data_IF_845056566554
#
_entry.id   IF_845056566554
#
_cell.length_a   1.000
_cell.length_b   1.000
_cell.length_c   1.000
_cell.angle_alpha   90.00
_cell.angle_beta   90.00
_cell.angle_gamma   90.00
#
_symmetry.space_group_name_H-M   'P 1'
#
loop_
_entity.id
_entity.type
_entity.pdbx_description
1 polymer ?
#
# COMPACT_ATOMS: atom_id res chain seq x y z
N UNK A 1 -16.69 25.32 -12.88
CA UNK A 1 -15.64 24.67 -13.09
C UNK A 1 -14.78 24.93 -13.93
N UNK A 2 -13.51 25.51 -13.69
CA UNK A 2 -12.03 25.99 -14.50
C UNK A 2 -12.04 24.79 -15.03
N UNK A 3 -11.88 24.84 -16.52
CA UNK A 3 -11.29 23.59 -17.28
C UNK A 3 -9.54 24.55 -17.17
N UNK A 4 -9.16 23.64 -16.18
CA UNK A 4 -7.52 23.63 -16.48
C UNK A 4 -6.99 23.25 -17.71
N UNK A 5 -5.91 23.49 -18.28
CA UNK A 5 -5.41 23.21 -19.46
C UNK A 5 -4.92 21.57 -19.20
N UNK A 6 -4.68 20.83 -20.12
CA UNK A 6 -3.52 19.25 -19.77
C UNK A 6 -2.44 20.16 -19.60
N UNK A 7 -2.15 18.81 -18.82
CA UNK A 7 -0.82 18.57 -17.75
C UNK A 7 0.09 17.99 -19.22
N UNK A 8 1.37 18.59 -19.81
CA UNK A 8 2.87 18.15 -20.22
C UNK A 8 2.63 16.22 -19.85
N UNK A 9 2.70 16.05 -21.08
CA UNK A 9 3.41 14.56 -20.27
C UNK A 9 5.04 14.60 -19.93
N UNK A 10 5.63 13.79 -19.12
CA UNK A 10 6.92 13.82 -18.47
C UNK A 10 6.64 12.13 -18.75
N UNK A 11 8.02 11.88 -19.42
CA UNK A 11 8.36 10.49 -19.41
C UNK A 11 9.17 10.03 -18.30
N UNK A 12 8.32 8.85 -17.87
CA UNK A 12 8.55 8.47 -16.24
C UNK A 12 10.52 7.46 -16.53
N UNK A 13 10.42 6.67 -15.38
CA UNK A 13 12.06 6.39 -15.36
C UNK A 13 11.71 5.00 -16.32
N UNK A 14 11.03 4.26 -16.69
CA UNK A 14 10.93 3.50 -17.82
C UNK A 14 10.51 3.98 -19.15
N UNK A 15 10.52 5.11 -19.31
CA UNK A 15 10.34 5.84 -20.68
C UNK A 15 9.14 5.87 -21.49
N UNK A 16 8.21 5.74 -19.91
CA UNK A 16 6.80 5.83 -20.38
C UNK A 16 5.94 7.11 -20.13
N UNK A 17 5.04 7.96 -20.64
CA UNK A 17 4.37 9.11 -20.49
C UNK A 17 3.70 9.23 -19.84
N UNK A 18 3.69 10.35 -18.46
CA UNK A 18 2.82 10.39 -17.23
C UNK A 18 2.53 11.49 -17.58
N UNK A 19 1.15 12.42 -17.38
CA UNK A 19 1.07 13.44 -17.08
C UNK A 19 1.54 14.10 -15.92
N UNK A 20 2.02 15.76 -15.58
CA UNK A 20 2.86 15.61 -14.68
C UNK A 20 2.98 17.70 -14.94
N UNK A 21 2.27 17.94 -13.56
CA UNK A 21 2.78 19.72 -13.50
C UNK A 21 3.44 19.98 -12.49
N UNK A 22 4.36 19.18 -11.82
CA UNK A 22 5.55 19.42 -10.87
C UNK A 22 6.61 19.39 -11.71
N UNK A 23 7.84 19.70 -11.59
CA UNK A 23 9.20 19.33 -11.76
C UNK A 23 9.42 18.12 -10.98
N UNK A 24 10.75 17.47 -11.52
CA UNK A 24 11.17 16.33 -11.29
C UNK A 24 11.70 16.09 -10.23
N UNK A 25 12.18 17.37 -9.99
CA UNK A 25 12.67 17.92 -8.41
C UNK A 25 11.56 17.84 -7.53
N UNK A 26 10.62 18.22 -7.48
CA UNK A 26 9.54 18.51 -6.58
C UNK A 26 9.09 16.86 -6.65
N UNK A 27 8.93 15.93 -7.84
CA UNK A 27 8.56 14.86 -7.23
C UNK A 27 9.81 14.04 -6.86
N UNK A 28 11.02 14.17 -6.84
CA UNK A 28 11.94 13.47 -5.52
C UNK A 28 12.00 14.21 -4.39
N UNK A 29 11.62 15.63 -4.27
CA UNK A 29 11.82 16.38 -2.70
C UNK A 29 10.63 15.45 -2.08
N UNK A 30 9.35 15.66 -2.76
CA UNK A 30 7.94 15.42 -2.14
C UNK A 30 7.80 14.08 -0.78
N UNK A 31 8.24 13.10 -1.47
CA UNK A 31 8.08 11.24 -1.10
C UNK A 31 9.06 11.44 0.24
N UNK A 32 10.42 11.98 0.10
CA UNK A 32 11.47 11.89 1.52
C UNK A 32 10.72 12.84 2.14
N UNK A 33 10.25 14.56 1.56
CA UNK A 33 9.35 15.24 2.89
C UNK A 33 8.67 14.25 4.06
N UNK A 34 7.55 13.68 2.89
CA UNK A 34 6.56 12.91 3.85
C UNK A 34 7.19 11.80 4.88
N UNK A 35 7.49 10.98 3.85
CA UNK A 35 8.75 9.56 4.94
C UNK A 35 9.59 10.06 6.08
N UNK A 36 10.05 11.45 5.91
CA UNK A 36 10.59 12.07 7.14
C UNK A 36 9.84 12.80 8.28
N UNK A 37 8.47 13.11 7.94
CA UNK A 37 7.41 13.78 8.69
C UNK A 37 6.64 12.39 9.54
N UNK A 38 6.67 11.60 8.35
CA UNK A 38 5.94 10.10 9.14
C UNK A 38 7.33 9.85 9.68
N UNK A 39 8.33 9.47 9.77
CA UNK A 39 9.07 8.92 10.73
C UNK A 39 9.35 9.74 11.93
N UNK A 40 9.58 11.08 12.00
CA UNK A 40 9.64 11.59 12.98
C UNK A 40 8.46 11.95 14.19
N UNK A 41 7.17 12.18 13.37
CA UNK A 41 5.85 11.53 14.35
C UNK A 41 5.85 10.55 14.85
N UNK A 42 6.14 9.14 14.51
CA UNK A 42 5.67 8.10 15.09
C UNK A 42 7.36 7.39 16.02
N UNK A 43 8.43 7.82 15.62
CA UNK A 43 10.00 7.41 15.96
C UNK A 43 10.38 8.75 17.17
N UNK A 44 10.16 9.34 17.11
CA UNK A 44 10.88 10.74 17.52
C UNK A 44 9.60 11.88 18.48
N UNK A 45 8.18 11.18 18.36
CA UNK A 45 7.57 11.85 19.12
C UNK A 45 6.60 11.04 19.31
N UNK A 46 6.00 9.85 19.19
CA UNK A 46 4.90 9.14 19.51
C UNK A 46 5.67 7.70 20.55
N UNK A 47 6.60 7.53 20.29
CA UNK A 47 7.84 6.20 20.82
C UNK A 47 8.24 6.78 21.97
N UNK A 48 9.26 8.06 21.85
CA UNK A 48 9.82 8.36 23.15
C UNK A 48 8.67 9.17 24.10
N UNK A 49 7.82 9.99 23.84
CA UNK A 49 6.60 10.44 24.53
C UNK A 49 5.43 9.75 24.78
N UNK A 50 4.91 9.30 23.76
CA UNK A 50 3.84 8.82 24.04
C UNK A 50 3.64 7.35 24.64
N UNK A 51 4.68 6.38 23.97
CA UNK A 51 5.12 5.06 24.46
C UNK A 51 5.65 4.59 25.77
N UNK A 52 7.14 5.04 25.82
CA UNK A 52 7.95 5.17 26.88
C UNK A 52 7.47 6.32 27.62
N UNK A 53 7.06 7.54 27.29
CA UNK A 53 6.68 8.54 28.77
C UNK A 53 5.00 8.41 29.24
N UNK A 54 4.18 7.66 28.01
CA UNK A 54 3.03 7.66 28.88
C UNK A 54 1.90 8.63 28.37
N UNK A 55 2.55 9.70 27.75
CA UNK A 55 1.80 11.11 26.78
C UNK A 55 1.07 10.97 26.07
N UNK A 56 -0.42 10.76 26.57
CA UNK A 56 -1.47 10.92 25.48
C UNK A 56 -1.81 11.45 24.39
N UNK A 57 -1.59 13.12 25.00
CA UNK A 57 -1.21 14.21 23.82
C UNK A 57 -0.56 13.47 22.64
N UNK A 58 0.79 13.35 23.32
CA UNK A 58 2.04 12.77 21.89
C UNK A 58 1.43 11.95 21.04
N UNK A 59 0.63 10.67 21.57
CA UNK A 59 0.13 9.59 20.41
C UNK A 59 -1.09 9.98 19.68
N UNK A 60 -1.99 11.22 20.37
CA UNK A 60 -2.82 11.83 19.64
C UNK A 60 -2.76 12.57 18.61
N UNK A 61 -1.21 13.75 18.67
CA UNK A 61 -0.55 14.46 17.70
C UNK A 61 0.11 13.39 16.42
N UNK A 62 0.69 12.63 16.66
CA UNK A 62 1.20 12.16 15.70
C UNK A 62 0.41 10.85 15.10
N UNK A 63 -0.82 10.69 15.67
CA UNK A 63 -2.20 9.98 14.60
C UNK A 63 -2.56 11.26 13.96
N UNK A 64 -2.88 12.22 14.40
CA UNK A 64 -3.45 13.43 13.44
C UNK A 64 -2.17 13.56 12.04
N UNK A 65 -1.04 13.47 12.60
CA UNK A 65 0.13 13.91 11.54
C UNK A 65 0.14 12.77 10.43
N UNK A 66 0.08 11.22 11.33
CA UNK A 66 0.18 10.18 10.16
C UNK A 66 -1.63 10.54 9.42
N UNK A 67 -2.50 10.76 10.29
CA UNK A 67 -3.74 10.45 9.40
C UNK A 67 -4.03 12.08 8.09
N UNK A 68 -3.04 13.27 8.28
CA UNK A 68 -3.11 14.52 7.87
C UNK A 68 -2.26 13.71 6.39
N UNK A 69 -0.63 13.29 6.93
CA UNK A 69 -0.20 13.09 5.29
C UNK A 69 -0.65 11.54 4.68
N UNK A 70 -1.38 10.75 5.23
CA UNK A 70 -2.71 10.15 4.61
C UNK A 70 -3.35 10.79 3.64
N UNK A 71 -4.08 11.98 4.35
CA UNK A 71 -5.23 12.42 2.89
C UNK A 71 -4.36 13.23 2.30
N UNK A 72 -2.60 13.85 2.62
CA UNK A 72 -2.13 14.70 1.74
C UNK A 72 -1.26 13.36 0.24
N UNK A 73 -1.11 12.12 0.77
CA UNK A 73 -1.03 10.93 -0.22
C UNK A 73 -1.96 10.39 -0.68
N UNK A 74 -3.29 10.70 -0.26
CA UNK A 74 -4.17 9.80 -1.52
C UNK A 74 -4.68 10.83 -2.47
N UNK A 75 -5.08 12.01 -1.69
CA UNK A 75 -6.10 13.56 -2.37
C UNK A 75 -5.01 14.53 -2.47
N UNK A 76 -4.19 15.16 -1.86
CA UNK A 76 -3.50 16.59 -2.18
C UNK A 76 -2.40 16.31 -3.35
N UNK A 77 -1.23 15.40 -3.22
CA UNK A 77 -0.54 15.11 -3.92
C UNK A 77 -0.76 14.55 -5.40
N UNK A 78 -1.86 13.91 -5.58
CA UNK A 78 -2.09 13.37 -6.81
C UNK A 78 -2.98 14.49 -7.60
N UNK A 79 -3.19 15.14 -7.23
CA UNK A 79 -4.36 16.40 -7.60
C UNK A 79 -3.12 17.65 -7.96
N UNK A 80 -2.41 17.69 -6.74
CA UNK A 80 -1.18 19.36 -7.36
C UNK A 80 0.16 18.59 -8.39
N UNK A 81 -0.22 17.19 -8.70
CA UNK A 81 1.07 16.84 -9.90
C UNK A 81 -0.17 15.94 -11.28
N UNK A 82 -1.46 15.92 -10.65
CA UNK A 82 -2.30 15.86 -11.86
C UNK A 82 -2.08 14.29 -12.28
N UNK A 83 -1.85 13.43 -11.33
CA UNK A 83 -2.12 12.17 -11.54
C UNK A 83 -3.63 11.74 -12.10
N UNK A 84 -3.32 10.96 -13.07
CA UNK A 84 -4.21 9.97 -13.46
C UNK A 84 -4.64 8.81 -12.73
N UNK A 85 -5.57 7.98 -12.48
CA UNK A 85 -6.51 7.02 -11.98
C UNK A 85 -5.00 5.89 -12.13
N UNK A 86 -4.76 6.03 -13.85
CA UNK A 86 -4.01 4.76 -14.49
C UNK A 86 -2.52 5.00 -13.93
N UNK A 87 -1.75 5.99 -13.66
CA UNK A 87 -0.68 6.41 -13.23
C UNK A 87 -0.61 6.03 -11.45
N UNK A 88 -1.67 5.87 -10.86
CA UNK A 88 -1.55 5.13 -9.69
C UNK A 88 -2.00 3.73 -9.60
N UNK A 89 -2.03 2.81 -10.74
CA UNK A 89 -2.27 1.80 -11.08
C UNK A 89 -4.15 1.57 -10.32
N UNK A 90 -4.79 2.67 -10.53
CA UNK A 90 -6.31 2.84 -10.09
C UNK A 90 -6.92 2.39 -11.28
N UNK A 91 -7.98 1.65 -11.14
CA UNK A 91 -9.21 1.71 -12.48
C UNK A 91 -9.98 3.25 -12.17
N UNK A 92 -11.24 3.19 -12.98
CA UNK A 92 -12.51 4.37 -13.14
C UNK A 92 -13.74 3.91 -13.20
N UNK A 93 -14.53 4.15 -12.93
CA UNK A 93 -15.74 3.26 -12.70
C UNK A 93 -16.28 3.88 -14.74
N UNK A 94 -15.90 5.30 -15.56
CA UNK A 94 -16.15 5.44 -16.72
C UNK A 94 -15.04 4.87 -17.38
N UNK A 95 -14.16 4.08 -17.11
CA UNK A 95 -13.61 3.11 -17.94
C UNK A 95 -14.09 1.97 -18.26
N UNK A 96 -13.99 1.34 -16.99
CA UNK A 96 -14.79 0.25 -16.48
C UNK A 96 -16.36 0.39 -17.52
N UNK A 97 -17.01 0.64 -16.99
CA UNK A 97 -18.25 1.06 -17.97
C UNK A 97 -17.87 1.12 -19.70
N UNK A 98 -17.35 1.63 -19.99
CA UNK A 98 -16.91 1.91 -21.60
C UNK A 98 -16.27 0.56 -22.02
N UNK A 99 -15.53 -0.26 -21.19
CA UNK A 99 -14.82 -1.39 -21.43
C UNK A 99 -16.15 -2.47 -21.26
N UNK A 100 -16.75 -2.41 -20.82
CA UNK A 100 -18.00 -3.27 -20.82
C UNK A 100 -18.85 -2.79 -22.00
N UNK A 101 -19.21 -1.47 -22.84
CA UNK A 101 -19.90 -1.69 -23.64
C UNK A 101 -19.32 -1.62 -24.69
N UNK A 102 -18.04 -1.79 -24.71
CA UNK A 102 -17.24 -2.19 -26.24
C UNK A 102 -16.87 -3.38 -26.46
N UNK A 103 -17.73 -4.52 -25.20
CA UNK A 103 -17.44 -5.94 -25.23
C UNK A 103 -18.61 -6.16 -26.26
N UNK A 104 -18.63 -7.60 -27.33
CA UNK A 104 -19.81 -7.92 -27.61
C UNK A 104 -20.95 -8.79 -26.40
N UNK A 105 -22.32 -8.40 -26.66
CA UNK A 105 -23.34 -8.61 -25.60
C UNK A 105 -23.14 -9.80 -24.71
N UNK A 106 -23.00 -11.12 -25.53
CA UNK A 106 -22.51 -12.21 -24.62
C UNK A 106 -20.89 -12.10 -23.35
N UNK A 107 -20.18 -11.34 -23.86
CA UNK A 107 -19.01 -11.29 -23.02
C UNK A 107 -19.60 -10.19 -22.04
N UNK A 108 -20.29 -9.16 -22.59
CA UNK A 108 -20.57 -7.96 -21.78
C UNK A 108 -21.68 -8.61 -20.71
N UNK A 109 -22.96 -9.10 -20.84
CA UNK A 109 -23.46 -9.92 -20.12
C UNK A 109 -22.41 -10.91 -18.83
N UNK A 110 -21.49 -11.86 -19.66
CA UNK A 110 -20.29 -12.20 -18.68
C UNK A 110 -19.79 -11.48 -17.65
N UNK A 111 -19.20 -10.74 -18.08
CA UNK A 111 -18.46 -9.90 -17.08
C UNK A 111 -18.97 -8.77 -16.41
N UNK A 112 -20.19 -8.39 -16.95
CA UNK A 112 -21.42 -7.35 -16.36
C UNK A 112 -21.85 -8.38 -14.46
N UNK A 113 -22.07 -9.21 -15.11
CA UNK A 113 -22.54 -10.05 -14.33
C UNK A 113 -21.88 -10.88 -13.28
N UNK A 114 -20.17 -11.09 -13.71
CA UNK A 114 -19.27 -10.90 -12.56
C UNK A 114 -18.69 -10.07 -11.96
N UNK A 115 -18.77 -8.74 -12.13
CA UNK A 115 -18.35 -7.42 -11.90
C UNK A 115 -19.88 -7.42 -10.60
N UNK A 116 -20.83 -7.45 -10.95
CA UNK A 116 -21.75 -7.66 -10.05
C UNK A 116 -22.01 -8.36 -8.96
N UNK A 117 -21.42 -9.98 -9.36
CA UNK A 117 -21.47 -10.68 -7.99
C UNK A 117 -20.64 -10.69 -7.42
N UNK A 118 -19.43 -9.88 -7.82
CA UNK A 118 -18.13 -9.59 -6.73
C UNK A 118 -18.39 -8.32 -5.79
N UNK A 119 -19.02 -7.34 -6.83
CA UNK A 119 -19.58 -6.15 -5.73
C UNK A 119 -20.79 -6.64 -4.62
N UNK A 120 -21.88 -8.04 -5.15
CA UNK A 120 -22.55 -8.07 -3.46
C UNK A 120 -22.20 -8.88 -2.52
N UNK A 121 -20.79 -9.99 -2.92
CA UNK A 121 -20.09 -10.43 -2.31
C UNK A 121 -19.19 -9.66 -1.41
N UNK A 122 -18.56 -8.67 -1.77
CA UNK A 122 -17.74 -7.94 -1.00
C UNK A 122 -18.81 -6.92 0.19
N UNK A 123 -19.91 -6.52 -0.74
CA UNK A 123 -20.99 -6.10 0.31
C UNK A 123 -21.25 -6.96 1.44
N UNK A 124 -22.01 -8.27 1.13
CA UNK A 124 -21.60 -8.90 1.85
C UNK A 124 -20.95 -8.97 3.05
N UNK A 125 -19.71 -9.48 2.74
CA UNK A 125 -18.49 -9.38 3.27
C UNK A 125 -18.30 -8.02 4.31
N UNK A 126 -18.10 -6.88 3.87
CA UNK A 126 -17.80 -5.70 4.78
C UNK A 126 -19.25 -5.34 5.70
N UNK A 127 -20.80 -5.72 5.11
CA UNK A 127 -21.40 -5.85 5.64
C UNK A 127 -21.17 -6.91 7.19
N UNK A 128 -20.90 -7.80 7.17
CA UNK A 128 -20.66 -8.83 8.34
C UNK A 128 -19.77 -8.56 8.95
N UNK A 129 -18.74 -7.32 8.28
CA UNK A 129 -17.30 -6.84 9.08
C UNK A 129 -17.57 -5.27 9.43
N UNK A 130 -18.55 -5.18 9.19
CA UNK A 130 -18.50 -3.57 8.99
C UNK A 130 -18.53 -2.63 10.94
N UNK A 131 -18.74 -4.05 12.19
CA UNK A 131 -18.28 -3.04 13.21
C UNK A 131 -16.82 -3.39 13.43
N UNK A 132 -15.94 -4.04 12.60
CA UNK A 132 -14.20 -4.20 12.58
C UNK A 132 -14.16 -2.93 11.99
N UNK A 133 -14.38 -3.09 10.80
CA UNK A 133 -14.31 -1.63 9.55
C UNK A 133 -14.38 -0.36 10.42
N UNK A 134 -15.82 0.13 11.02
CA UNK A 134 -15.87 1.79 11.87
C UNK A 134 -15.17 1.15 12.57
N UNK A 135 -14.84 0.89 13.70
CA UNK A 135 -13.79 0.55 14.53
C UNK A 135 -12.36 0.93 14.40
N UNK A 136 -12.15 0.02 13.03
CA UNK A 136 -10.52 0.51 12.54
C UNK A 136 -10.41 1.67 11.71
N UNK A 137 -11.68 2.20 11.05
CA UNK A 137 -11.42 3.57 10.51
C UNK A 137 -11.81 4.84 10.85
N UNK A 138 -12.49 4.69 11.86
CA UNK A 138 -13.17 5.65 12.64
C UNK A 138 -13.34 5.77 14.04
N UNK A 139 -12.88 4.30 14.63
CA UNK A 139 -13.07 4.85 16.30
C UNK A 139 -14.38 4.30 17.09
N UNK A 140 -15.20 3.91 15.94
CA UNK A 140 -16.69 3.33 16.36
C UNK A 140 -16.58 2.08 17.20
N UNK A 141 -17.22 2.42 18.58
CA UNK A 141 -17.39 0.97 19.59
C UNK A 141 -17.43 0.16 18.38
N UNK A 142 -17.58 -1.21 18.80
CA UNK A 142 -18.56 -2.51 18.13
C UNK A 142 -19.80 -2.37 18.38
N UNK A 143 -20.03 -1.95 19.89
CA UNK A 143 -21.62 -2.28 20.72
C UNK A 143 -22.28 -1.51 19.91
N UNK A 144 -21.72 -0.09 19.47
CA UNK A 144 -22.55 0.76 19.08
C UNK A 144 -22.96 0.74 17.76
N UNK A 145 -21.76 0.18 16.96
CA UNK A 145 -21.97 -0.33 15.17
C UNK A 145 -23.44 -1.60 15.61
N UNK A 146 -23.40 -2.02 16.50
CA UNK A 146 -23.97 -3.82 16.54
C UNK A 146 -25.92 -3.06 16.67
N UNK A 147 -25.61 -2.35 17.79
CA UNK A 147 -27.15 -1.73 17.87
C UNK A 147 -27.75 -0.93 17.11
N UNK A 148 -26.66 0.40 16.16
CA UNK A 148 -27.24 0.93 15.22
C UNK A 148 -27.59 0.06 14.24
N UNK A 149 -27.37 -1.73 13.56
CA UNK A 149 -28.06 -2.04 13.25
C UNK A 149 -29.13 -2.95 13.48
N UNK A 150 -29.37 -2.84 14.72
CA UNK A 150 -30.44 -3.67 15.40
C UNK A 150 -32.04 -2.64 14.39
N UNK A 151 -31.51 -1.31 14.22
CA UNK A 151 -32.91 -0.62 13.39
C UNK A 151 -33.25 -1.12 12.11
N UNK A 152 -34.14 -0.81 11.47
CA UNK A 152 -34.51 -1.51 9.97
C UNK A 152 -33.63 0.16 9.28
N UNK A 153 -33.50 1.68 10.04
CA UNK A 153 -32.88 2.41 9.10
C UNK A 153 -31.72 2.16 9.44
N UNK A 154 -30.71 1.93 10.55
CA UNK A 154 -29.47 1.27 10.73
C UNK A 154 -28.72 0.13 10.05
N UNK A 155 -29.99 -0.80 9.44
CA UNK A 155 -29.62 -1.72 8.58
C UNK A 155 -29.82 -1.38 7.11
N UNK A 156 -30.64 -0.44 6.70
CA UNK A 156 -30.52 0.26 5.50
C UNK A 156 -29.51 0.79 5.43
N UNK A 157 -28.80 1.61 5.92
CA UNK A 157 -27.93 2.58 5.88
C UNK A 157 -26.32 1.82 6.08
N UNK A 158 -26.49 0.66 6.88
CA UNK A 158 -25.01 0.26 6.84
C UNK A 158 -24.93 -0.87 5.55
N UNK A 159 -25.95 -1.21 5.14
CA UNK A 159 -25.77 -1.94 4.10
C UNK A 159 -25.63 -1.50 2.89
N UNK A 160 -26.42 0.09 2.26
CA UNK A 160 -25.95 0.83 1.22
C UNK A 160 -24.48 1.77 1.06
N UNK A 161 -23.95 1.90 2.27
CA UNK A 161 -22.73 2.29 2.73
C UNK A 161 -21.68 1.02 2.85
N UNK A 162 -21.90 -0.54 3.10
CA UNK A 162 -21.15 -1.60 2.54
C UNK A 162 -21.17 -1.27 0.46
N UNK A 163 -22.30 -1.48 0.21
CA UNK A 163 -22.85 -1.56 -1.46
C UNK A 163 -22.16 -0.19 -2.04
N UNK A 164 -22.16 0.94 -1.29
CA UNK A 164 -21.09 1.84 -2.14
C UNK A 164 -19.58 2.09 -1.98
N UNK A 165 -19.14 1.41 -0.61
CA UNK A 165 -17.85 0.57 -0.91
C UNK A 165 -17.18 -0.13 -1.46
N UNK A 166 -18.16 -1.19 -1.68
CA UNK A 166 -17.83 -2.58 -2.68
C UNK A 166 -17.64 -1.86 -4.38
N UNK A 167 -18.62 -1.31 -4.60
CA UNK A 167 -18.60 -0.83 -5.56
C UNK A 167 -17.54 0.44 -5.90
N UNK A 168 -17.48 1.27 -5.11
CA UNK A 168 -16.21 2.17 -5.33
C UNK A 168 -14.75 1.23 -5.48
N UNK A 169 -14.22 -0.30 -4.71
CA UNK A 169 -13.44 -0.42 -4.60
C UNK A 169 -13.09 -1.84 -5.64
N UNK A 170 -14.55 -2.30 -6.08
CA UNK A 170 -14.73 -2.92 -7.42
C UNK A 170 -14.30 -2.22 -8.97
N UNK A 171 -14.83 -0.72 -8.63
CA UNK A 171 -14.63 0.32 -9.84
C UNK A 171 -13.23 1.16 -10.10
N UNK A 172 -12.93 1.42 -8.66
CA UNK A 172 -12.01 2.30 -8.64
C UNK A 172 -10.51 1.87 -8.21
N UNK A 173 -10.72 0.22 -7.66
CA UNK A 173 -9.07 -0.28 -7.01
C UNK A 173 -8.89 -1.20 -7.87
N UNK A 174 -9.86 -1.48 -9.07
CA UNK A 174 -9.90 -2.36 -9.79
C UNK A 174 -9.55 -1.92 -11.13
N UNK A 175 -7.80 -2.07 -11.99
CA UNK A 175 -7.76 -1.66 -13.13
C UNK A 175 -7.86 -2.75 -14.20
N UNK A 176 -8.96 -2.95 -14.97
CA UNK A 176 -9.49 -3.86 -15.76
C UNK A 176 -9.04 -3.93 -17.21
N UNK A 177 -8.34 -2.96 -18.11
CA UNK A 177 -7.38 -2.61 -18.80
C UNK A 177 -6.27 -3.49 -18.76
N UNK A 178 -5.66 -3.79 -17.68
CA UNK A 178 -3.96 -4.31 -17.84
C UNK A 178 -4.61 -5.27 -16.51
N UNK A 179 -5.94 -5.98 -16.31
CA UNK A 179 -5.80 -6.73 -15.33
C UNK A 179 -5.14 -7.84 -15.42
N UNK A 180 -5.38 -8.93 -16.75
CA UNK A 180 -4.88 -10.16 -16.79
C UNK A 180 -3.57 -10.41 -16.98
N UNK A 181 -2.41 -9.08 -17.77
CA UNK A 181 -0.94 -9.31 -17.46
C UNK A 181 -0.62 -9.15 -16.61
N UNK A 182 -1.33 -7.75 -15.41
CA UNK A 182 -0.72 -7.84 -14.22
C UNK A 182 -1.09 -8.62 -13.13
N UNK A 183 -1.84 -10.06 -13.26
CA UNK A 183 -3.08 -10.79 -12.64
C UNK A 183 -1.28 -11.75 -12.62
N UNK A 184 -0.88 -12.31 -14.29
CA UNK A 184 0.19 -13.36 -14.58
C UNK A 184 1.65 -12.48 -13.93
N UNK A 185 2.18 -11.86 -14.35
CA UNK A 185 3.16 -10.89 -13.22
C UNK A 185 2.70 -11.13 -11.90
N UNK A 186 1.91 -11.25 -11.39
CA UNK A 186 1.71 -11.67 -9.61
C UNK A 186 1.54 -12.90 -9.45
N UNK A 187 1.56 -13.58 -10.59
CA UNK A 187 1.27 -15.40 -10.55
C UNK A 187 2.80 -15.54 -10.06
N UNK A 188 4.02 -15.02 -11.37
CA UNK A 188 4.94 -15.23 -11.47
C UNK A 188 5.94 -14.76 -10.09
N UNK A 189 5.63 -13.53 -9.52
CA UNK A 189 6.20 -13.43 -8.20
C UNK A 189 6.03 -13.96 -7.48
N UNK A 190 4.39 -14.42 -6.81
CA UNK A 190 4.36 -15.67 -5.84
C UNK A 190 5.22 -16.49 -6.33
N UNK A 191 4.96 -17.47 -7.09
CA UNK A 191 5.68 -18.86 -7.97
C UNK A 191 7.49 -18.49 -7.42
N UNK A 192 8.25 -17.45 -7.31
CA UNK A 192 9.05 -16.90 -7.39
C UNK A 192 9.47 -16.72 -5.93
N UNK A 193 8.61 -16.10 -5.25
CA UNK A 193 9.12 -15.85 -3.93
C UNK A 193 8.39 -16.43 -2.66
N UNK A 194 7.36 -17.56 -2.96
CA UNK A 194 6.71 -18.58 -2.03
C UNK A 194 8.00 -19.33 -1.82
N UNK A 195 8.51 -20.50 -2.64
CA UNK A 195 9.59 -21.58 -2.45
C UNK A 195 10.62 -21.04 -1.24
N UNK A 196 11.16 -19.93 -1.27
CA UNK A 196 12.24 -19.23 -0.44
C UNK A 196 11.53 -19.04 1.20
N UNK A 197 10.48 -18.37 0.86
CA UNK A 197 9.76 -18.29 2.23
C UNK A 197 9.10 -19.85 3.16
N UNK A 198 9.29 -20.71 2.20
CA UNK A 198 8.80 -21.65 2.26
C UNK A 198 9.96 -22.57 3.35
N UNK A 199 11.36 -22.90 2.58
CA UNK A 199 12.50 -23.10 2.83
C UNK A 199 13.24 -22.18 4.29
N UNK A 200 12.87 -20.67 4.59
CA UNK A 200 13.63 -19.98 5.51
C UNK A 200 12.54 -20.54 6.34
N UNK A 201 11.20 -20.77 6.61
CA UNK A 201 10.53 -21.11 7.61
C UNK A 201 10.85 -22.56 8.12
N UNK A 202 11.37 -23.43 7.34
CA UNK A 202 11.65 -24.64 7.73
C UNK A 202 13.07 -24.74 8.15
N UNK A 203 13.65 -23.76 7.67
CA UNK A 203 15.32 -24.26 8.26
C UNK A 203 15.27 -23.42 9.24
N UNK A 204 14.12 -22.55 9.99
CA UNK A 204 14.23 -21.56 11.17
C UNK A 204 13.57 -22.00 12.25
N UNK A 205 11.95 -22.11 12.24
CA UNK A 205 11.20 -22.83 12.67
C UNK A 205 11.09 -24.75 12.13
N UNK A 206 12.00 -25.28 11.73
CA UNK A 206 11.72 -26.88 11.66
C UNK A 206 10.14 -27.29 10.63
N UNK A 207 10.40 -28.15 10.56
CA UNK A 207 8.84 -29.03 10.05
C UNK A 207 7.29 -28.19 11.26
N UNK A 208 7.34 -28.31 12.50
CA UNK A 208 6.84 -27.67 13.23
C UNK A 208 6.02 -26.54 12.64
N UNK A 209 6.82 -25.79 11.60
CA UNK A 209 5.91 -24.50 11.31
C UNK A 209 4.79 -24.66 10.02
N UNK A 210 4.86 -25.82 9.70
CA UNK A 210 4.00 -26.36 8.83
C UNK A 210 2.54 -27.15 9.63
N UNK A 211 2.81 -27.98 10.97
CA UNK A 211 2.09 -28.59 11.82
C UNK A 211 0.57 -28.17 11.55
N UNK A 212 0.30 -26.70 11.62
CA UNK A 212 -0.86 -25.87 11.78
C UNK A 212 -1.48 -25.57 10.61
N UNK A 213 -0.97 -25.90 9.14
CA UNK A 213 -1.36 -25.27 8.15
C UNK A 213 -3.31 -25.96 7.86
N UNK A 214 -3.84 -24.84 7.91
CA UNK A 214 -5.66 -25.09 7.60
C UNK A 214 -5.64 -24.15 6.08
N UNK A 215 -5.63 -24.88 4.74
CA UNK A 215 -6.27 -24.26 3.59
C UNK A 215 -7.17 -23.27 3.84
N UNK A 216 -8.18 -23.57 4.50
CA UNK A 216 -9.19 -22.47 4.72
C UNK A 216 -8.72 -21.19 5.37
N UNK A 217 -8.18 -21.51 6.77
CA UNK A 217 -8.04 -20.30 7.30
C UNK A 217 -6.51 -19.28 6.53
N UNK A 218 -5.69 -19.89 5.96
CA UNK A 218 -4.94 -19.31 5.03
C UNK A 218 -5.37 -18.71 4.39
N UNK A 219 -6.34 -19.09 3.23
CA UNK A 219 -7.23 -18.61 2.28
C UNK A 219 -8.02 -17.59 2.83
N UNK A 220 -8.84 -17.44 4.04
CA UNK A 220 -9.77 -16.17 4.42
C UNK A 220 -8.65 -15.16 5.28
N UNK A 221 -7.38 -15.50 5.49
CA UNK A 221 -6.18 -14.49 5.82
C UNK A 221 -5.61 -13.81 4.81
N UNK A 222 -5.61 -14.81 3.61
CA UNK A 222 -4.97 -13.71 2.60
C UNK A 222 -6.08 -13.32 1.50
N UNK A 223 -7.40 -13.50 2.26
CA UNK A 223 -8.69 -12.58 1.34
C UNK A 223 -8.63 -10.92 2.17
N UNK A 224 -8.07 -11.16 3.38
CA UNK A 224 -8.30 -9.81 4.42
C UNK A 224 -6.88 -9.25 3.77
N UNK A 225 -5.76 -10.03 3.89
CA UNK A 225 -4.40 -9.48 3.10
C UNK A 225 -4.72 -8.87 1.66
N UNK A 226 -5.35 -9.20 1.10
CA UNK A 226 -5.42 -8.74 -0.11
C UNK A 226 -6.00 -7.29 -0.04
N UNK A 227 -7.51 -6.67 0.77
CA UNK A 227 -7.23 -5.41 0.68
C UNK A 227 -6.41 -4.42 1.39
N UNK A 228 -6.00 -5.50 2.60
CA UNK A 228 -4.74 -4.15 3.11
C UNK A 228 -3.59 -4.57 2.49
N UNK A 229 -3.22 -5.00 1.67
CA UNK A 229 -2.06 -5.23 0.66
C UNK A 229 -2.41 -4.50 -0.49
N UNK A 230 -3.62 -4.49 -1.29
CA UNK A 230 -3.87 -3.06 -1.90
C UNK A 230 -3.48 -1.93 -1.41
N UNK A 231 -4.19 -1.98 -0.08
CA UNK A 231 -4.35 -0.08 0.37
C UNK A 231 -3.24 0.14 0.75
N UNK A 232 -1.82 -0.89 1.08
CA UNK A 232 -0.21 -0.47 1.14
C UNK A 232 0.25 -0.13 0.05
N UNK A 233 0.06 -1.14 -1.42
CA UNK A 233 0.30 -0.50 -2.85
C UNK A 233 -0.03 0.78 -3.28
N UNK A 234 -1.77 0.77 -2.92
CA UNK A 234 -1.61 2.27 -2.99
C UNK A 234 -0.91 3.53 -2.43
N UNK A 235 -0.02 3.33 -0.82
CA UNK A 235 0.75 4.19 -0.38
C UNK A 235 2.27 4.33 -1.47
N UNK A 236 2.44 2.80 -1.35
CA UNK A 236 4.19 2.45 -1.64
C UNK A 236 4.24 2.73 -3.28
N UNK A 237 3.66 1.99 -4.19
CA UNK A 237 3.77 2.07 -5.46
C UNK A 237 2.98 3.15 -6.12
N UNK A 238 2.07 2.99 -5.75
CA UNK A 238 0.87 4.22 -6.34
C UNK A 238 1.52 5.88 -6.00
N UNK A 239 1.66 5.99 -4.91
CA UNK A 239 2.18 7.29 -4.35
C UNK A 239 4.08 7.55 -4.27
N UNK A 240 4.50 6.53 -3.64
CA UNK A 240 6.11 7.10 -3.76
C UNK A 240 6.24 6.56 -4.48
N UNK A 241 6.21 5.10 -5.41
CA UNK A 241 6.76 4.86 -6.86
C UNK A 241 6.66 5.61 -7.75
N UNK A 242 5.49 6.10 -7.92
CA UNK A 242 4.59 7.34 -8.56
C UNK A 242 5.68 9.08 -8.69
N UNK A 243 6.06 9.12 -7.33
CA UNK A 243 6.61 10.35 -7.33
C UNK A 243 8.16 10.10 -7.46
N UNK A 244 8.84 8.82 -6.94
CA UNK A 244 10.00 8.77 -7.06
C UNK A 244 10.65 8.14 -9.16
N UNK A 245 9.69 7.75 -9.70
CA UNK A 245 9.63 7.22 -11.66
C UNK A 245 9.71 8.30 -11.89
N UNK A 246 8.24 9.55 -11.59
CA UNK A 246 8.92 10.40 -11.81
C UNK A 246 9.77 11.51 -11.74
N UNK A 247 10.90 11.37 -10.66
CA UNK A 247 11.37 12.62 -10.06
C UNK A 247 12.94 11.82 -10.36
N UNK A 248 13.09 10.61 -11.36
CA UNK A 248 14.04 10.21 -11.97
C UNK A 248 13.94 10.11 -13.40
N UNK A 249 14.34 10.98 -14.27
CA UNK A 249 14.44 10.81 -16.06
C UNK A 249 14.87 9.52 -16.28
N UNK A 250 14.33 9.06 -17.21
CA UNK A 250 14.49 7.90 -17.99
C UNK A 250 16.13 8.29 -18.68
N UNK A 251 16.70 6.97 -19.01
CA UNK A 251 17.61 7.56 -19.87
C UNK A 251 17.90 6.90 -21.09
N UNK A 252 18.98 7.53 -22.28
CA UNK A 252 18.90 6.73 -23.68
C UNK A 252 19.81 5.48 -23.52
N UNK A 253 20.33 5.05 -22.89
CA UNK A 253 20.98 3.99 -23.06
C UNK A 253 20.16 2.98 -21.81
N UNK A 254 20.09 2.04 -22.40
CA UNK A 254 19.13 1.04 -22.16
C UNK A 254 20.07 0.19 -20.26
N UNK A 255 20.92 0.31 -20.19
CA UNK A 255 22.01 -0.22 -19.25
C UNK A 255 21.47 0.56 -18.42
N UNK A 256 21.49 1.84 -18.55
CA UNK A 256 21.53 2.70 -17.25
C UNK A 256 20.20 3.35 -17.37
N UNK A 257 19.26 3.04 -17.69
CA UNK A 257 17.49 3.14 -17.65
C UNK A 257 17.43 1.89 -16.61
N UNK A 258 18.00 0.95 -16.66
CA UNK A 258 17.93 -0.31 -15.79
C UNK A 258 18.65 -0.29 -14.51
N UNK A 259 19.63 0.05 -14.47
CA UNK A 259 20.39 0.76 -13.45
C UNK A 259 18.97 2.14 -12.49
N UNK A 260 18.54 3.01 -12.85
CA UNK A 260 17.86 3.95 -13.12
C UNK A 260 16.73 3.29 -12.43
N UNK A 261 15.77 2.80 -13.10
CA UNK A 261 14.64 2.10 -12.51
C UNK A 261 15.14 1.03 -11.23
N UNK A 262 16.23 0.19 -11.28
CA UNK A 262 16.15 -0.47 -9.92
C UNK A 262 16.84 0.67 -8.97
N UNK A 263 17.12 1.56 -8.98
CA UNK A 263 17.45 2.50 -7.73
C UNK A 263 16.01 3.25 -7.46
N UNK A 264 15.23 3.25 -7.84
CA UNK A 264 13.85 3.92 -7.68
C UNK A 264 13.12 2.90 -7.04
N UNK A 265 13.26 1.39 -7.42
CA UNK A 265 12.96 0.14 -6.82
C UNK A 265 13.30 -0.23 -5.69
N UNK A 266 14.42 -0.13 -5.66
CA UNK A 266 14.84 0.12 -3.76
C UNK A 266 14.63 0.89 -2.97
N UNK A 267 14.62 2.58 -3.69
CA UNK A 267 14.28 3.09 -2.70
C UNK A 267 12.87 4.06 -2.32
N UNK A 268 11.70 2.81 -3.13
CA UNK A 268 9.98 2.66 -3.50
C UNK A 268 10.15 1.36 -1.84
N UNK A 269 10.97 0.25 -1.90
CA UNK A 269 11.56 -0.61 -1.31
C UNK A 269 11.61 -0.16 0.15
N UNK A 270 12.78 0.72 0.21
CA UNK A 270 13.50 0.80 1.42
C UNK A 270 12.05 1.56 2.42
N UNK A 271 11.09 2.63 1.60
CA UNK A 271 10.05 3.13 2.17
C UNK A 271 9.32 2.39 2.81
N UNK A 272 8.95 1.45 2.37
CA UNK A 272 7.79 0.53 2.55
C UNK A 272 8.83 -0.30 3.74
N UNK A 273 10.18 -0.58 3.43
CA UNK A 273 10.79 -0.98 4.86
C UNK A 273 10.54 -0.48 6.26
N UNK A 274 10.99 0.78 6.10
CA UNK A 274 11.12 2.12 7.31
C UNK A 274 9.49 1.84 7.77
N UNK A 275 8.90 1.84 7.12
CA UNK A 275 7.29 1.93 8.50
C UNK A 275 7.13 0.15 9.19
N UNK A 276 8.47 -0.84 8.86
CA UNK A 276 8.16 -1.46 9.58
C UNK A 276 9.22 -1.43 10.96
N UNK A 277 9.47 -0.71 10.87
CA UNK A 277 10.97 -0.68 11.15
C UNK A 277 11.06 -1.04 13.38
N UNK A 278 9.78 -1.44 14.01
CA UNK A 278 9.69 -2.35 14.91
C UNK A 278 9.54 -3.68 15.02
N UNK A 279 10.36 -3.92 13.52
CA UNK A 279 10.60 -5.35 13.36
C UNK A 279 11.43 -5.68 12.62
N UNK A 280 12.94 -6.07 13.01
CA UNK A 280 14.46 -5.81 11.98
C UNK A 280 13.47 -7.39 10.85
N UNK A 281 13.07 -8.17 10.92
CA UNK A 281 13.06 -9.81 9.79
C UNK A 281 11.94 -8.32 9.33
N UNK A 282 10.87 -8.29 9.50
CA UNK A 282 9.80 -7.64 8.46
C UNK A 282 10.15 -6.31 7.43
N UNK A 283 11.50 -5.65 8.30
CA UNK A 283 11.89 -4.46 7.41
C UNK A 283 12.65 -5.34 6.29
N UNK A 284 13.45 -5.88 6.35
CA UNK A 284 14.00 -6.73 5.40
C UNK A 284 13.53 -7.63 4.72
N UNK A 285 12.31 -8.12 4.84
CA UNK A 285 10.91 -8.54 3.82
C UNK A 285 10.46 -7.74 3.05
N UNK A 286 9.92 -6.78 3.70
CA UNK A 286 8.93 -5.72 2.94
C UNK A 286 9.56 -4.63 2.35
N UNK A 287 11.19 -4.69 2.61
CA UNK A 287 11.95 -3.80 1.69
C UNK A 287 12.30 -4.51 0.03
N UNK A 288 12.46 -6.05 0.59
CA UNK A 288 12.36 -6.99 -0.67
C UNK A 288 11.26 -6.63 -1.41
N UNK A 289 10.40 -7.29 -0.62
CA UNK A 289 9.03 -7.38 -1.56
C UNK A 289 8.71 -6.22 -2.05
N UNK A 290 8.74 -4.90 -1.47
CA UNK A 290 8.77 -3.73 -2.07
C UNK A 290 9.83 -3.12 -3.30
N UNK A 291 10.66 -3.58 -2.94
CA UNK A 291 11.72 -3.50 -4.21
C UNK A 291 10.93 -4.33 -5.45
N UNK A 292 10.86 -5.32 -5.43
CA UNK A 292 10.08 -6.57 -6.52
C UNK A 292 8.87 -5.62 -6.77
N UNK A 293 7.76 -5.83 -6.18
CA UNK A 293 6.61 -4.86 -6.69
C UNK A 293 6.47 -3.50 -7.60
N UNK A 294 7.53 -2.46 -7.00
CA UNK A 294 7.68 -1.05 -7.29
C UNK A 294 8.42 -1.32 -8.88
N UNK A 295 9.47 -2.21 -8.77
CA UNK A 295 10.24 -2.71 -10.27
C UNK A 295 8.82 -3.24 -11.45
N UNK A 296 8.26 -3.84 -10.77
CA UNK A 296 7.27 -4.16 -11.90
C UNK A 296 6.14 -3.09 -12.42
N UNK A 297 5.97 -2.36 -10.95
CA UNK A 297 4.59 -1.14 -10.89
C UNK A 297 5.03 0.21 -12.02
N UNK A 298 6.22 0.03 -12.25
CA UNK A 298 6.63 0.81 -13.53
C UNK A 298 6.39 0.75 -14.52
N UNK A 299 6.55 -0.49 -15.04
CA UNK A 299 5.49 -0.41 -16.59
C UNK A 299 3.99 -0.55 -16.41
N UNK A 300 3.48 -0.18 -17.22
CA UNK A 300 1.81 0.35 -17.12
C UNK A 300 1.04 -1.37 -17.70
N UNK A 301 1.42 -2.11 -18.00
CA UNK A 301 1.09 -3.55 -18.48
C UNK A 301 0.97 -4.01 -17.13
N UNK A 302 1.93 -3.64 -15.69
CA UNK A 302 1.54 -4.09 -14.32
C UNK A 302 1.06 -3.72 -13.78
N UNK A 303 0.80 -2.07 -14.04
CA UNK A 303 0.25 -0.71 -12.74
C UNK A 303 -1.13 -1.49 -12.12
N UNK A 304 -1.21 -2.34 -11.02
CA UNK A 304 -2.67 -2.88 -11.16
C UNK A 304 -2.67 -2.71 -9.56
N UNK A 305 -3.35 -1.67 -8.78
CA UNK A 305 -2.91 -1.88 -7.07
C UNK A 305 -4.01 -3.21 -6.54
N UNK A 306 -4.59 -3.49 -7.45
CA UNK A 306 -5.41 -5.32 -7.03
C UNK A 306 -4.28 -6.37 -6.79
N UNK A 307 -4.06 -6.70 -8.12
CA UNK A 307 -2.80 -7.56 -8.74
C UNK A 307 -1.67 -7.74 -7.78
N UNK A 308 -1.01 -6.51 -7.43
CA UNK A 308 -0.48 -6.46 -6.16
C UNK A 308 -0.49 -6.36 -4.76
N UNK A 309 -1.83 -5.85 -5.03
CA UNK A 309 -2.15 -6.21 -3.60
C UNK A 309 -2.45 -7.79 -3.15
N UNK A 310 -2.98 -8.79 -4.59
CA UNK A 310 -2.78 -10.39 -4.15
C UNK A 310 -1.63 -10.85 -3.81
N UNK A 311 -0.06 -10.11 -4.41
CA UNK A 311 1.34 -10.21 -4.42
C UNK A 311 1.20 -10.12 -2.34
N UNK A 312 0.82 -9.32 -1.96
CA UNK A 312 1.41 -8.80 -0.88
C UNK A 312 0.32 -9.61 0.27
N UNK A 313 -0.77 -10.01 -0.46
CA UNK A 313 -1.81 -10.68 0.42
C UNK A 313 -1.70 -11.80 1.18
N UNK A 314 -1.17 -12.49 0.12
CA UNK A 314 -0.71 -14.30 -0.03
C UNK A 314 0.92 -14.08 1.00
N UNK A 315 1.47 -13.25 0.15
CA UNK A 315 2.69 -12.75 1.46
C UNK A 315 2.64 -12.75 2.47
N UNK A 316 1.80 -12.12 2.89
CA UNK A 316 1.82 -11.91 4.38
C UNK A 316 0.88 -12.43 5.22
N UNK A 317 0.06 -12.95 4.63
CA UNK A 317 -0.75 -14.18 5.51
C UNK A 317 0.19 -15.36 5.43
N UNK A 318 1.18 -15.79 4.52
CA UNK A 318 2.05 -17.20 4.91
C UNK A 318 2.77 -16.78 6.06
N UNK A 319 3.52 -15.50 5.98
CA UNK A 319 4.24 -15.01 6.88
C UNK A 319 3.52 -15.02 8.34
N UNK A 320 2.12 -14.57 8.59
CA UNK A 320 1.80 -14.69 9.56
C UNK A 320 1.52 -15.96 9.82
N UNK A 321 1.55 -17.06 9.28
CA UNK A 321 1.22 -18.45 8.59
C UNK A 321 2.79 -19.12 9.73
N UNK A 322 4.01 -19.01 8.77
CA UNK A 322 4.78 -19.58 8.97
C UNK A 322 5.69 -18.80 10.14
N UNK A 323 5.40 -17.90 10.39
CA UNK A 323 6.56 -16.87 11.70
C UNK A 323 5.64 -16.34 12.97
N UNK A 324 4.84 -17.15 13.08
CA UNK A 324 3.26 -16.81 14.31
C UNK A 324 4.25 -16.98 16.04
N UNK A 325 3.41 -16.33 16.50
CA UNK A 325 3.32 -16.53 18.06
C UNK A 325 4.09 -17.90 18.40
N UNK A 326 5.19 -18.25 19.04
CA UNK A 326 5.24 -19.34 19.80
C UNK A 326 6.38 -20.45 19.08
N UNK A 327 6.35 -19.75 17.58
CA UNK A 327 7.64 -20.15 16.94
C UNK A 327 9.17 -20.04 17.14
N UNK A 328 10.06 -20.61 17.12
CA UNK A 328 11.51 -20.00 17.43
C UNK A 328 11.98 -18.59 17.17
N UNK A 329 11.13 -18.40 15.19
CA UNK A 329 11.51 -16.93 15.12
C UNK A 329 9.98 -16.73 14.51
N UNK A 330 9.66 -15.84 15.51
CA UNK A 330 8.49 -14.98 15.22
C UNK A 330 8.94 -13.87 14.97
N UNK A 331 8.23 -13.32 13.86
CA UNK A 331 7.91 -12.17 13.22
C UNK A 331 6.86 -11.49 13.43
N UNK A 332 6.91 -10.20 14.12
CA UNK A 332 5.06 -9.45 13.95
C UNK A 332 5.12 -8.64 13.41
N UNK A 333 4.04 -8.86 12.90
CA UNK A 333 3.35 -8.05 11.45
C UNK A 333 2.51 -6.93 11.82
N UNK A 334 2.57 -6.26 13.48
CA UNK A 334 1.89 -5.22 13.99
C UNK A 334 3.10 -4.05 13.56
N UNK A 335 2.72 -2.97 13.82
CA UNK A 335 3.45 -1.59 12.63
C UNK A 335 3.21 -0.27 13.28
N UNK A 336 4.54 -0.05 13.68
CA UNK A 336 4.75 1.54 14.29
C UNK A 336 4.97 1.25 15.32
N UNK A 337 5.07 2.76 16.26
CA UNK A 337 5.52 2.49 17.58
C UNK A 337 4.84 2.39 18.96
N UNK A 338 3.23 1.69 18.57
CA UNK A 338 2.54 0.82 19.89
C UNK A 338 2.60 -0.47 19.66
N UNK A 339 3.64 -0.88 18.82
CA UNK A 339 3.41 -2.09 18.67
C UNK A 339 5.03 -2.70 19.46
N UNK A 340 5.66 -1.93 20.04
CA UNK A 340 7.12 -1.90 20.87
C UNK A 340 6.37 -1.83 21.93
N UNK A 341 7.60 -2.72 22.63
CA UNK A 341 7.73 -3.00 24.05
C UNK A 341 7.83 -1.08 24.97
N UNK A 342 6.96 -1.34 25.94
CA UNK A 342 7.25 0.06 26.79
C UNK A 342 8.81 0.21 27.22
N UNK A 343 9.79 -0.97 26.89
CA UNK A 343 11.45 -0.45 26.89
C UNK A 343 11.96 0.10 25.95
N UNK A 344 12.36 1.08 26.19
CA UNK A 344 13.43 1.79 25.33
C UNK A 344 14.62 0.64 24.32
N UNK A 345 14.25 1.00 23.08
CA UNK A 345 14.90 0.09 21.63
C UNK A 345 16.05 1.31 21.00
N UNK A 346 17.05 1.13 22.03
CA UNK A 346 18.43 2.51 21.48
C UNK A 346 18.66 2.41 19.95
N UNK A 347 18.78 0.78 19.52
CA UNK A 347 18.76 0.51 17.95
C UNK A 347 18.24 1.41 17.06
N UNK A 348 16.48 0.49 17.17
CA UNK A 348 15.50 1.36 16.50
C UNK A 348 15.54 2.84 16.23
N UNK A 349 15.74 3.67 17.78
CA UNK A 349 16.15 5.05 18.07
C UNK A 349 17.11 5.89 17.23
N UNK A 350 18.41 4.73 17.13
CA UNK A 350 19.62 5.66 16.71
C UNK A 350 19.34 5.25 15.04
N UNK A 351 18.69 4.09 14.69
CA UNK A 351 18.69 3.99 13.02
C UNK A 351 18.10 4.79 12.66
N UNK A 352 16.96 4.90 13.46
CA UNK A 352 15.68 5.97 12.58
C UNK A 352 16.56 7.95 12.63
N UNK A 353 16.67 8.17 13.69
CA UNK A 353 17.52 9.25 13.77
C UNK A 353 18.31 9.47 12.10
N UNK A 354 19.15 8.58 12.60
CA UNK A 354 20.40 8.64 11.17
C UNK A 354 19.63 8.73 9.76
N UNK A 355 18.43 7.96 9.93
CA UNK A 355 17.73 8.02 8.52
C UNK A 355 16.80 9.07 8.41
N UNK A 356 16.08 9.83 9.18
CA UNK A 356 15.98 11.01 9.81
C UNK A 356 16.73 12.12 9.04
N UNK A 357 17.51 12.64 9.82
CA UNK A 357 18.39 12.95 9.45
C UNK A 357 19.11 13.02 8.15
N UNK A 358 19.56 11.71 7.26
CA UNK A 358 19.89 11.52 6.22
C UNK A 358 18.91 12.27 5.10
N UNK A 359 17.17 11.81 5.36
CA UNK A 359 16.77 12.42 4.36
C UNK A 359 16.47 14.22 4.46
N UNK A 360 16.47 14.34 5.44
CA UNK A 360 16.89 15.90 5.73
C UNK A 360 17.80 16.43 5.00
N UNK A 361 19.14 16.11 5.39
CA UNK A 361 20.06 16.60 4.60
C UNK A 361 20.35 16.61 2.93
N UNK A 362 19.16 15.30 2.28
CA UNK A 362 19.16 14.89 1.21
C UNK A 362 17.96 16.10 0.84
N UNK A 363 17.02 16.65 1.36
CA UNK A 363 15.74 17.59 0.73
C UNK A 363 16.72 18.68 0.59
N UNK A 364 17.74 19.12 2.07
CA UNK A 364 18.17 20.13 1.79
C UNK A 364 18.93 20.46 0.74
N UNK A 365 19.62 19.66 0.18
CA UNK A 365 20.93 19.42 -0.88
C UNK A 365 20.39 19.36 -2.24
N UNK A 366 19.39 18.44 -2.31
CA UNK A 366 18.05 18.55 -3.35
C UNK A 366 17.38 19.60 -3.55
N UNK A 367 17.42 20.61 -2.28
CA UNK A 367 16.60 21.96 -2.55
C UNK A 367 17.56 23.24 -2.96
N UNK A 368 18.65 23.09 -2.41
CA UNK A 368 19.43 23.98 -3.33
C UNK A 368 20.37 24.63 -4.52
N UNK A 369 20.37 23.24 -4.90
CA UNK A 369 20.66 22.94 -6.51
C UNK A 369 19.77 24.39 -7.90
N UNK A 370 19.40 24.90 -7.07
CA UNK A 370 18.58 26.09 -7.90
C UNK A 370 19.55 27.44 -8.23
N UNK A 371 20.70 26.88 -9.54
CA UNK A 371 21.06 28.14 -9.99
C UNK A 371 20.99 27.40 -11.62
#
# INVERSE_FOLDING_TARGET
MFVRAPAPDLPNTAGEPEPEALSRRWNLIEPFAVMTLLLAALWALAYPFGVLGGVAAANTVARVIAGLLLVHILLISPWLHRDTAASRGLGSPGRALAALRAMPRNRRLFFGGLLLLFVAFLTALAYQQSPGLLRFLFGVPRNATLRFRETLGGQATALCGCAALAWLWATCIVRYDNFGPALRTAGKLLAVLMPPFLLVALVVNGPAAFATFDAVRLAGHAFGYVFWGAFQQLIFCSYFGTRLRKGIAPAAAASVQRRRRLGVAVLSGLFFGLIHINSWWLVALTWLLGACLSWVFMEDRNRNVLALGVVHGVSGACLSWLFRRGSDVYISLRVGPWAMPATPDAATLVVVAAVISGFAAFILLAARRTK
#
